data_IF_245576942176
#
_entry.id   IF_245576942176
#
_cell.length_a   1.000
_cell.length_b   1.000
_cell.length_c   1.000
_cell.angle_alpha   90.00
_cell.angle_beta   90.00
_cell.angle_gamma   90.00
#
_symmetry.space_group_name_H-M   'P 1'
#
loop_
_entity.id
_entity.type
_entity.pdbx_description
1 polymer ?
#
# COMPACT_ATOMS: atom_id res chain seq x y z
N UNK A 1 -11.48 -3.64 10.50
CA UNK A 1 -10.77 -2.31 11.13
C UNK A 1 -9.80 -1.77 9.77
N UNK A 2 -9.62 -0.52 9.63
CA UNK A 2 -9.12 0.11 8.45
C UNK A 2 -8.15 1.06 8.87
N UNK A 3 -6.93 0.92 9.22
CA UNK A 3 -5.56 1.76 9.44
C UNK A 3 -5.11 2.56 8.21
N UNK A 4 -4.95 3.75 8.07
CA UNK A 4 -5.30 4.44 6.43
C UNK A 4 -3.54 4.67 6.67
N UNK A 5 -3.01 5.13 5.41
CA UNK A 5 -1.83 5.86 5.10
C UNK A 5 -1.69 7.10 5.86
N UNK A 6 -0.21 7.78 6.12
CA UNK A 6 -0.45 9.10 6.43
C UNK A 6 0.96 9.63 5.26
N UNK A 7 0.69 11.22 5.56
CA UNK A 7 2.29 11.73 4.38
C UNK A 7 3.19 11.69 5.63
N UNK A 8 3.78 10.82 6.12
CA UNK A 8 5.52 10.79 6.96
C UNK A 8 6.10 9.70 6.48
N UNK A 9 6.20 10.09 4.71
CA UNK A 9 7.32 9.11 4.01
C UNK A 9 8.37 8.80 4.84
N UNK A 10 9.55 10.15 5.50
CA UNK A 10 10.74 9.66 6.07
C UNK A 10 10.64 10.23 7.27
N UNK A 11 9.66 9.85 8.23
CA UNK A 11 9.93 10.07 9.51
C UNK A 11 9.73 8.55 9.96
N UNK A 12 10.79 8.68 11.41
CA UNK A 12 10.70 7.22 12.15
C UNK A 12 9.27 7.07 12.39
N UNK A 13 9.06 5.45 13.07
CA UNK A 13 7.62 5.47 13.14
C UNK A 13 7.90 5.69 14.76
N UNK A 14 8.60 6.02 15.72
CA UNK A 14 8.62 6.51 16.93
C UNK A 14 8.62 7.86 17.39
N UNK A 15 9.75 8.61 16.39
CA UNK A 15 9.21 9.96 16.29
C UNK A 15 8.19 10.46 15.77
N UNK A 16 6.66 10.18 15.67
CA UNK A 16 5.39 10.25 15.37
C UNK A 16 4.86 10.81 16.47
N UNK A 17 4.33 11.77 16.32
CA UNK A 17 3.59 12.42 17.62
C UNK A 17 2.52 11.08 18.76
N UNK A 18 1.57 10.14 17.68
CA UNK A 18 0.59 9.68 17.93
C UNK A 18 1.13 8.54 17.91
N UNK A 19 2.28 8.12 17.79
CA UNK A 19 2.78 6.63 17.67
C UNK A 19 2.49 5.52 18.86
N UNK A 20 2.81 6.20 20.08
CA UNK A 20 2.10 5.46 21.16
C UNK A 20 0.70 5.15 20.95
N UNK A 21 -0.47 6.06 20.89
CA UNK A 21 -1.92 5.85 20.78
C UNK A 21 -1.85 4.66 19.42
N UNK A 22 -1.13 4.87 18.19
CA UNK A 22 -1.46 4.01 17.26
C UNK A 22 -1.19 2.39 17.63
N UNK A 23 -0.18 2.44 18.36
CA UNK A 23 -0.29 1.17 18.62
C UNK A 23 -0.62 0.67 19.94
N UNK A 24 -1.36 1.15 20.60
CA UNK A 24 -2.19 0.64 21.35
C UNK A 24 -3.98 0.34 20.54
N UNK A 25 -4.04 0.97 19.48
CA UNK A 25 -5.02 0.54 19.11
C UNK A 25 -4.68 -0.51 18.18
N UNK A 26 -3.28 -0.52 17.56
CA UNK A 26 -3.21 -1.88 16.79
C UNK A 26 -3.38 -3.50 17.61
N UNK A 27 -3.12 -2.96 18.92
CA UNK A 27 -2.69 -4.64 20.03
C UNK A 27 -4.32 -4.56 20.18
N UNK A 28 -4.90 -3.51 20.33
CA UNK A 28 -6.71 -3.55 20.68
C UNK A 28 -7.23 -4.12 19.45
N UNK A 29 -6.85 -3.85 18.63
CA UNK A 29 -7.70 -4.66 17.29
C UNK A 29 -7.08 -6.00 17.08
N UNK A 30 -6.12 -6.54 17.26
CA UNK A 30 -5.80 -7.87 17.92
C UNK A 30 -6.59 -8.88 18.07
N UNK A 31 -7.47 -7.93 19.15
CA UNK A 31 -8.09 -8.87 20.28
C UNK A 31 -9.96 -8.64 20.21
N UNK A 32 -10.44 -7.36 19.21
CA UNK A 32 -11.44 -6.75 19.58
C UNK A 32 -12.22 -6.50 17.64
N UNK A 33 -11.61 -6.59 17.04
CA UNK A 33 -12.07 -6.87 15.64
C UNK A 33 -11.65 -8.13 14.95
N UNK A 34 -12.18 -8.33 13.98
CA UNK A 34 -12.41 -9.46 13.27
C UNK A 34 -11.26 -9.75 12.22
N UNK A 35 -10.97 -8.68 11.49
CA UNK A 35 -9.48 -8.22 10.90
C UNK A 35 -9.49 -6.94 10.64
N UNK A 36 -8.11 -6.96 10.77
CA UNK A 36 -7.65 -5.36 10.33
C UNK A 36 -7.11 -5.33 9.00
N UNK A 37 -7.07 -4.58 8.07
CA UNK A 37 -6.26 -4.04 6.97
C UNK A 37 -5.69 -2.20 7.13
N UNK A 38 -4.50 -2.53 7.37
CA UNK A 38 -3.39 -1.89 7.37
C UNK A 38 -3.17 -1.07 5.71
N UNK A 39 -2.44 -0.12 5.78
CA UNK A 39 -2.96 0.62 4.13
C UNK A 39 -1.56 1.60 4.37
N UNK A 40 -1.19 1.48 3.31
CA UNK A 40 0.52 2.45 2.57
C UNK A 40 1.47 2.77 4.15
N UNK A 41 1.43 3.98 4.64
CA UNK A 41 2.08 4.21 5.58
C UNK A 41 1.98 3.12 6.97
N UNK A 42 0.81 2.95 7.00
CA UNK A 42 0.05 2.39 8.45
C UNK A 42 0.43 0.86 7.80
N UNK A 43 0.99 0.21 6.86
CA UNK A 43 0.83 -1.35 6.49
C UNK A 43 2.76 -1.18 6.87
N UNK A 44 3.41 -0.13 6.19
CA UNK A 44 4.77 -0.48 6.91
C UNK A 44 4.81 -0.37 8.42
N UNK A 45 4.37 0.59 9.06
CA UNK A 45 4.21 0.99 10.76
C UNK A 45 3.57 -0.42 11.10
N UNK A 46 2.24 -1.26 10.47
CA UNK A 46 2.06 -2.49 11.31
C UNK A 46 3.11 -3.41 11.13
N UNK A 47 3.79 -3.90 9.90
CA UNK A 47 4.93 -4.33 9.64
C UNK A 47 5.75 -4.67 10.64
N UNK A 48 6.62 -3.19 11.07
CA UNK A 48 7.81 -2.77 12.12
C UNK A 48 6.91 -2.98 13.38
N UNK A 49 5.78 -2.41 13.76
CA UNK A 49 5.53 -2.68 15.20
C UNK A 49 5.62 -4.20 15.20
N UNK A 50 4.59 -5.08 14.48
CA UNK A 50 4.86 -6.34 15.23
C UNK A 50 4.88 -7.37 14.83
N UNK A 51 6.25 -7.39 13.90
CA UNK A 51 7.55 -7.80 13.14
C UNK A 51 8.57 -8.02 13.06
N UNK A 52 8.93 -6.52 13.50
CA UNK A 52 10.17 -5.98 13.58
C UNK A 52 10.64 -5.68 12.29
N UNK A 53 9.86 -5.53 11.31
CA UNK A 53 10.54 -5.65 9.64
C UNK A 53 10.53 -4.52 9.22
N UNK A 54 12.21 -4.09 9.02
CA UNK A 54 12.28 -2.56 9.13
C UNK A 54 11.79 -2.11 7.66
N UNK A 55 11.31 -0.89 7.62
CA UNK A 55 11.45 -0.23 5.61
C UNK A 55 12.85 0.30 5.48
N UNK A 56 12.67 0.14 4.11
CA UNK A 56 13.69 0.63 3.37
C UNK A 56 13.18 1.91 2.43
N UNK A 57 13.95 2.49 2.37
CA UNK A 57 13.84 4.24 2.48
C UNK A 57 14.25 4.43 1.15
N UNK A 58 13.54 4.63 -0.07
CA UNK A 58 13.60 4.97 -1.41
C UNK A 58 14.11 6.08 -1.77
N UNK A 59 14.91 6.24 -2.53
CA UNK A 59 15.71 7.31 -3.37
C UNK A 59 14.54 8.76 -3.91
N UNK A 60 13.91 7.95 -4.14
CA UNK A 60 12.70 8.68 -5.17
C UNK A 60 11.26 7.94 -4.68
N UNK A 61 10.89 8.83 -4.55
CA UNK A 61 8.92 8.65 -4.07
C UNK A 61 8.39 7.63 -5.57
N UNK A 62 8.01 6.92 -5.36
CA UNK A 62 7.26 5.57 -5.97
C UNK A 62 5.78 6.68 -6.33
N UNK A 63 5.79 6.70 -7.54
CA UNK A 63 4.27 7.42 -7.75
C UNK A 63 3.59 7.08 -9.18
N UNK A 64 2.38 6.80 -9.42
CA UNK A 64 2.09 6.20 -10.32
C UNK A 64 0.96 5.16 -10.21
N UNK A 65 1.23 4.29 -11.46
CA UNK A 65 0.02 3.14 -11.78
C UNK A 65 0.90 1.90 -11.89
N UNK A 66 0.93 0.93 -10.98
CA UNK A 66 1.95 0.21 -11.43
C UNK A 66 1.17 -1.53 -11.71
N UNK A 67 1.45 -2.32 -12.00
CA UNK A 67 1.18 -3.70 -12.41
C UNK A 67 1.32 -5.05 -11.55
N UNK A 68 0.47 -5.58 -10.48
CA UNK A 68 0.99 -6.32 -9.54
C UNK A 68 0.40 -7.90 -9.75
N UNK A 69 1.30 -8.54 -9.68
CA UNK A 69 0.87 -9.81 -10.21
C UNK A 69 0.79 -10.77 -8.82
N UNK A 70 -0.41 -11.51 -8.73
CA UNK A 70 -1.21 -12.18 -7.29
C UNK A 70 0.05 -13.40 -7.46
N UNK A 71 0.22 -13.98 -6.49
CA UNK A 71 1.24 -15.39 -5.76
C UNK A 71 0.03 -15.97 -5.59
N UNK A 72 -0.81 -15.62 -5.11
CA UNK A 72 -1.31 -16.61 -4.18
C UNK A 72 -2.91 -16.78 -4.66
N UNK A 73 -3.21 -17.19 -5.81
CA UNK A 73 -4.47 -17.34 -6.35
C UNK A 73 -5.65 -17.92 -5.75
N UNK A 74 -5.45 -19.07 -4.36
CA UNK A 74 -6.47 -19.93 -3.21
C UNK A 74 -7.05 -19.12 -2.52
N UNK A 75 -5.77 -17.56 -2.41
CA UNK A 75 -6.44 -16.77 -1.30
C UNK A 75 -7.80 -16.13 -1.62
N UNK A 76 -9.18 -16.43 -0.66
CA UNK A 76 -10.12 -15.62 -0.96
C UNK A 76 -9.67 -14.21 -1.09
N UNK A 77 -9.23 -13.29 -0.53
CA UNK A 77 -8.72 -12.43 -1.27
C UNK A 77 -8.84 -11.61 -2.62
N UNK A 78 -8.17 -12.67 -3.29
CA UNK A 78 -8.12 -12.59 -4.62
C UNK A 78 -9.22 -13.10 -5.46
N UNK A 79 -10.40 -13.35 -4.89
CA UNK A 79 -11.22 -14.24 -5.58
C UNK A 79 -11.98 -13.31 -6.49
N UNK A 80 -12.14 -13.78 -8.07
CA UNK A 80 -12.59 -12.86 -9.12
C UNK A 80 -11.09 -11.93 -9.70
N UNK A 81 -9.91 -11.99 -9.22
CA UNK A 81 -8.80 -11.12 -9.91
C UNK A 81 -8.25 -12.05 -11.18
N UNK A 82 -8.00 -11.16 -12.10
CA UNK A 82 -6.96 -11.77 -13.06
C UNK A 82 -5.72 -11.86 -12.39
N UNK A 83 -4.61 -12.54 -13.01
CA UNK A 83 -3.42 -12.44 -12.86
C UNK A 83 -2.55 -11.51 -12.59
N UNK A 84 -3.11 -10.45 -12.73
CA UNK A 84 -2.23 -9.15 -12.95
C UNK A 84 -3.33 -8.27 -12.60
N UNK A 85 -3.50 -7.29 -12.06
CA UNK A 85 -4.03 -6.78 -11.35
C UNK A 85 -3.20 -4.99 -11.27
N UNK A 86 -3.95 -3.93 -12.05
CA UNK A 86 -3.04 -2.32 -11.80
C UNK A 86 -3.34 -1.66 -10.21
N UNK A 87 -2.34 -1.17 -9.77
CA UNK A 87 -2.70 -0.67 -8.47
C UNK A 87 -2.11 0.95 -7.73
N UNK A 88 -2.53 2.13 -7.56
CA UNK A 88 -1.74 3.01 -7.82
C UNK A 88 -1.05 2.70 -6.61
N UNK A 89 -0.16 3.69 -6.61
CA UNK A 89 1.13 3.72 -5.63
C UNK A 89 1.62 5.33 -5.59
N UNK A 90 1.94 5.82 -4.01
CA UNK A 90 2.34 7.08 -3.49
C UNK A 90 3.33 6.64 -2.44
N UNK A 91 4.31 6.63 -2.18
CA UNK A 91 5.27 6.38 -1.34
C UNK A 91 6.59 6.76 -1.59
N UNK A 92 7.45 6.83 -0.16
CA UNK A 92 9.47 7.05 -0.36
C UNK A 92 9.52 6.09 0.37
N UNK A 93 8.59 4.68 0.43
CA UNK A 93 9.29 3.59 1.11
C UNK A 93 9.22 2.10 1.00
N UNK A 94 9.32 1.11 0.97
CA UNK A 94 9.41 -0.23 0.75
C UNK A 94 9.49 -1.52 1.94
N UNK A 95 9.42 -2.54 2.21
CA UNK A 95 10.14 -3.46 2.48
C UNK A 95 10.67 -4.79 1.68
N UNK A 96 11.56 -5.59 2.36
CA UNK A 96 12.52 -6.73 1.21
C UNK A 96 11.28 -7.50 1.41
N UNK A 97 11.17 -8.16 0.33
CA UNK A 97 10.63 -9.67 0.29
C UNK A 97 10.70 -10.83 0.82
N UNK A 98 12.13 -10.50 1.16
CA UNK A 98 13.04 -11.93 2.05
C UNK A 98 12.66 -11.46 3.46
N UNK A 99 12.38 -10.24 3.60
CA UNK A 99 12.49 -10.21 5.14
C UNK A 99 11.24 -10.25 5.87
N UNK A 100 10.15 -10.09 4.90
CA UNK A 100 8.56 -10.49 4.76
C UNK A 100 8.74 -12.23 5.31
N UNK A 101 9.33 -13.02 4.11
CA UNK A 101 9.46 -14.50 3.86
C UNK A 101 10.10 -15.05 5.16
N UNK A 102 10.90 -14.37 6.13
CA UNK A 102 11.54 -14.81 7.27
C UNK A 102 10.49 -14.90 8.13
N UNK A 103 9.62 -14.49 8.36
CA UNK A 103 8.37 -14.70 9.44
C UNK A 103 7.76 -15.39 8.95
N UNK A 104 7.36 -16.45 9.73
CA UNK A 104 6.35 -17.68 9.49
C UNK A 104 5.19 -17.47 9.58
N UNK A 105 4.54 -16.74 9.85
CA UNK A 105 3.40 -16.12 10.41
C UNK A 105 3.01 -15.09 9.42
N UNK A 106 3.58 -15.11 8.70
CA UNK A 106 3.38 -13.74 7.12
C UNK A 106 3.09 -14.59 5.82
N UNK A 107 2.40 -14.11 4.90
CA UNK A 107 2.34 -14.53 3.70
C UNK A 107 2.08 -13.86 2.63
N UNK A 108 3.13 -13.38 1.56
CA UNK A 108 3.10 -12.23 0.50
C UNK A 108 2.20 -13.04 -0.68
N UNK A 109 1.03 -12.06 -0.96
CA UNK A 109 -0.27 -12.59 -1.54
C UNK A 109 0.32 -11.97 -3.04
N UNK A 110 1.04 -10.70 -3.16
CA UNK A 110 0.91 -9.97 -4.20
C UNK A 110 2.49 -9.37 -4.44
N UNK A 111 2.95 -9.13 -5.45
CA UNK A 111 4.11 -8.70 -5.60
C UNK A 111 4.41 -7.49 -7.03
N UNK A 112 4.86 -6.55 -7.29
CA UNK A 112 5.44 -6.17 -8.58
C UNK A 112 6.46 -6.04 -8.52
N UNK A 113 7.24 -5.89 -10.05
CA UNK A 113 8.39 -5.89 -10.22
C UNK A 113 9.23 -4.39 -9.96
N UNK A 114 8.41 -3.60 -10.16
CA UNK A 114 8.78 -1.96 -10.05
C UNK A 114 8.35 -1.12 -9.02
N UNK A 115 7.24 -2.42 -7.79
CA UNK A 115 7.10 -1.69 -6.45
C UNK A 115 7.08 -2.41 -5.46
N UNK A 116 7.86 -3.56 -5.67
CA UNK A 116 8.01 -4.66 -4.82
C UNK A 116 6.55 -5.20 -4.22
N UNK A 117 6.40 -5.62 -2.48
CA UNK A 117 5.60 -6.29 -2.27
C UNK A 117 4.83 -5.81 -2.49
N UNK A 118 3.11 -5.75 -2.14
CA UNK A 118 2.40 -5.08 -2.03
C UNK A 118 0.87 -6.00 -1.38
N UNK A 119 0.86 -6.84 -1.21
CA UNK A 119 -0.01 -7.54 -0.59
C UNK A 119 0.56 -8.89 0.46
N UNK A 120 -0.31 -8.77 1.89
CA UNK A 120 0.82 -9.28 2.71
C UNK A 120 -0.91 -9.73 3.92
N UNK A 121 -0.30 -10.95 4.48
CA UNK A 121 -1.56 -11.29 5.52
C UNK A 121 -0.88 -12.37 6.39
N UNK A 122 -1.58 -12.09 7.79
CA UNK A 122 -1.02 -13.09 8.44
C UNK A 122 -1.85 -14.47 7.82
N UNK A 123 -1.39 -15.71 8.42
CA UNK A 123 -1.55 -16.97 8.48
C UNK A 123 -3.19 -17.04 8.80
N UNK A 124 -3.29 -16.72 10.00
CA UNK A 124 -5.20 -16.59 10.44
C UNK A 124 -5.61 -15.73 9.62
N UNK A 125 -5.55 -14.75 8.87
CA UNK A 125 -5.89 -13.67 8.36
C UNK A 125 -6.28 -12.56 8.80
N UNK A 126 -6.52 -12.45 10.21
CA UNK A 126 -6.39 -11.31 10.91
C UNK A 126 -6.16 -9.97 10.62
N UNK A 127 -4.43 -9.96 9.91
CA UNK A 127 -4.30 -8.71 9.62
C UNK A 127 -3.58 -9.01 8.46
N UNK A 128 -3.99 -7.38 7.59
CA UNK A 128 -3.98 -7.49 6.29
C UNK A 128 -2.54 -6.09 5.89
N UNK A 129 -2.52 -6.00 4.88
CA UNK A 129 -0.85 -5.15 4.74
C UNK A 129 -1.04 -5.31 3.37
N UNK A 130 -1.45 -3.53 3.08
CA UNK A 130 -1.56 -2.98 1.74
C UNK A 130 -0.65 -2.02 1.42
N UNK A 131 0.02 -2.34 0.32
CA UNK A 131 1.36 -0.75 0.04
C UNK A 131 0.80 0.09 -0.39
N UNK A 132 -0.48 -0.04 -1.32
CA UNK A 132 -0.75 0.55 -2.58
C UNK A 132 -2.10 1.33 -2.20
N UNK A 133 -2.48 1.77 -3.31
CA UNK A 133 -3.96 2.18 -3.02
C UNK A 133 -5.01 1.91 -3.81
N UNK A 134 -5.56 0.60 -4.08
CA UNK A 134 -6.76 0.57 -4.61
C UNK A 134 -8.20 1.66 -4.25
N UNK A 135 -8.30 2.54 -3.46
CA UNK A 135 -9.26 2.95 -2.87
C UNK A 135 -9.09 4.39 -3.32
N UNK A 136 -7.97 4.99 -4.69
CA UNK A 136 -7.71 6.10 -5.05
C UNK A 136 -8.91 6.23 -5.99
N UNK A 137 -9.40 7.65 -5.86
CA UNK A 137 -9.81 8.35 -6.77
C UNK A 137 -9.35 8.82 -8.10
N UNK A 138 -9.63 9.08 -9.44
CA UNK A 138 -9.24 8.58 -10.98
C UNK A 138 -8.30 9.81 -10.66
N UNK A 139 -8.57 11.22 -9.88
CA UNK A 139 -7.81 12.25 -10.19
C UNK A 139 -6.55 12.62 -8.57
N UNK A 140 -6.58 11.88 -7.82
CA UNK A 140 -5.49 11.70 -6.64
C UNK A 140 -4.33 12.01 -6.74
N UNK A 141 -3.63 11.13 -7.85
CA UNK A 141 -2.13 11.21 -8.25
C UNK A 141 -2.19 12.20 -9.25
N UNK A 142 -3.21 13.14 -9.55
CA UNK A 142 -2.99 14.15 -10.46
C UNK A 142 -2.74 15.11 -9.20
N UNK A 143 -3.78 15.05 -8.08
CA UNK A 143 -3.91 16.34 -7.11
C UNK A 143 -2.69 16.18 -6.60
N UNK A 144 -2.00 15.09 -5.99
CA UNK A 144 -0.75 15.21 -5.40
C UNK A 144 0.51 15.51 -6.31
N UNK A 145 0.45 15.92 -7.59
CA UNK A 145 1.42 15.81 -8.34
C UNK A 145 1.59 17.51 -8.71
N UNK A 146 0.02 18.13 -8.83
CA UNK A 146 0.14 19.46 -9.05
C UNK A 146 0.06 20.07 -7.74
N UNK A 147 0.00 19.54 -6.56
CA UNK A 147 0.07 20.28 -4.85
C UNK A 147 1.40 20.40 -5.11
N UNK A 148 2.16 19.31 -5.36
CA UNK A 148 4.16 18.91 -4.93
C UNK A 148 4.70 20.02 -5.82
N UNK A 149 3.77 20.08 -7.33
CA UNK A 149 4.59 21.32 -7.90
C UNK A 149 4.29 22.58 -7.69
N UNK A 150 2.99 22.98 -6.96
CA UNK A 150 2.83 24.22 -6.17
C UNK A 150 3.76 24.28 -5.00
N UNK A 151 3.90 23.71 -4.43
CA UNK A 151 4.65 23.84 -3.09
C UNK A 151 6.52 23.64 -3.46
N UNK A 152 6.79 24.20 -5.23
CA UNK A 152 8.23 23.95 -5.26
C UNK A 152 9.30 22.89 -5.62
N UNK A 153 8.39 22.00 -5.02
CA UNK A 153 9.38 19.86 -5.21
C UNK A 153 9.12 20.02 -6.62
N UNK A 154 10.03 19.03 -6.83
CA UNK A 154 9.94 18.97 -8.97
C UNK A 154 9.79 17.37 -8.48
N UNK A 155 8.35 17.13 -8.52
CA UNK A 155 7.86 15.80 -8.18
C UNK A 155 7.96 15.20 -9.93
N UNK A 156 8.72 14.15 -9.72
CA UNK A 156 8.07 13.08 -11.07
C UNK A 156 7.09 13.04 -11.99
N UNK A 157 6.75 12.92 -13.24
CA UNK A 157 5.44 12.50 -13.55
C UNK A 157 4.70 11.00 -13.09
N UNK A 158 3.59 11.28 -12.50
CA UNK A 158 3.50 9.71 -12.21
C UNK A 158 3.38 8.55 -12.96
N UNK A 159 4.18 7.68 -13.17
CA UNK A 159 4.65 6.68 -14.11
C UNK A 159 2.99 6.12 -14.57
N UNK A 160 2.59 5.80 -15.35
CA UNK A 160 1.81 5.18 -16.64
C UNK A 160 0.31 5.44 -16.20
N UNK A 161 0.06 6.87 -15.55
CA UNK A 161 -1.08 7.39 -15.49
C UNK A 161 -1.84 8.18 -16.03
N UNK A 162 -0.91 9.53 -16.78
CA UNK A 162 -1.48 10.24 -17.36
C UNK A 162 -0.92 9.64 -18.82
N UNK A 163 -2.28 9.63 -20.16
CA UNK A 163 -1.68 9.27 -21.29
C UNK A 163 -0.56 9.85 -21.95
N UNK A 164 -0.03 9.03 -22.57
CA UNK A 164 1.48 9.51 -22.98
C UNK A 164 2.35 10.70 -22.21
N UNK A 165 2.57 10.11 -21.09
CA UNK A 165 3.35 10.95 -19.99
C UNK A 165 2.75 12.77 -19.67
N UNK A 166 1.40 12.97 -20.00
CA UNK A 166 1.42 14.31 -20.47
C UNK A 166 0.25 14.54 -18.98
N UNK A 167 0.64 15.21 -18.43
CA UNK A 167 -0.13 16.20 -17.34
C UNK A 167 -1.45 17.09 -17.87
N UNK A 168 -1.24 17.35 -18.61
CA UNK A 168 -2.65 17.95 -19.29
C UNK A 168 -3.98 17.08 -19.80
N UNK A 169 -3.47 15.31 -19.82
CA UNK A 169 -4.19 14.43 -20.34
C UNK A 169 -5.02 14.18 -19.24
N UNK A 170 -6.30 14.07 -19.41
CA UNK A 170 -6.94 13.26 -17.91
C UNK A 170 -6.59 11.85 -18.02
N UNK A 171 -5.95 11.53 -16.81
CA UNK A 171 -5.82 10.29 -16.52
C UNK A 171 -7.06 9.60 -16.80
N UNK A 172 -6.92 7.67 -17.11
CA UNK A 172 -7.21 6.08 -17.45
C UNK A 172 -7.20 5.70 -16.31
N UNK A 173 -8.44 5.26 -15.39
CA UNK A 173 -8.43 4.34 -14.42
C UNK A 173 -8.83 3.27 -14.91
N UNK A 174 -7.53 2.15 -14.22
CA UNK A 174 -7.37 0.94 -14.52
C UNK A 174 -7.59 0.54 -13.08
N UNK A 175 -7.72 0.40 -12.13
CA UNK A 175 -7.62 -0.15 -11.16
C UNK A 175 -8.87 -0.23 -9.85
N UNK A 176 -10.15 0.21 -10.32
CA UNK A 176 -11.67 0.62 -9.93
C UNK A 176 -12.12 -0.89 -9.55
N UNK A 177 -12.04 -2.06 -10.84
CA UNK A 177 -12.93 -3.19 -10.30
C UNK A 177 -11.86 -3.96 -9.83
N UNK A 178 -10.95 -3.58 -9.51
CA UNK A 178 -9.45 -4.39 -9.04
C UNK A 178 -9.71 -4.02 -7.41
N UNK A 179 -10.36 -2.61 -7.08
CA UNK A 179 -10.42 -2.03 -5.87
C UNK A 179 -12.03 -2.46 -5.06
N UNK A 180 -12.78 -2.63 -6.51
CA UNK A 180 -14.29 -3.33 -5.72
C UNK A 180 -14.15 -4.45 -5.03
N UNK A 181 -12.95 -5.25 -6.15
CA UNK A 181 -13.23 -7.07 -5.36
C UNK A 181 -12.22 -7.26 -4.61
N UNK A 182 -11.31 -6.13 -3.98
CA UNK A 182 -10.41 -6.06 -3.11
C UNK A 182 -11.37 -6.28 -1.43
N UNK A 183 -11.83 -5.20 -1.67
CA UNK A 183 -12.48 -4.50 -0.74
C UNK A 183 -14.01 -5.80 -0.39
N UNK A 184 -14.85 -5.81 -1.46
CA UNK A 184 -15.99 -7.19 -1.10
C UNK A 184 -15.19 -8.54 -0.52
N UNK A 185 -14.05 -8.74 -1.46
CA UNK A 185 -13.45 -9.97 -0.87
C UNK A 185 -13.02 -9.67 0.65
N UNK A 186 -12.32 -8.96 1.15
CA UNK A 186 -12.07 -8.93 2.36
C UNK A 186 -12.90 -8.35 3.63
N UNK A 187 -13.84 -8.05 3.34
CA UNK A 187 -15.31 -7.95 4.25
C UNK A 187 -15.93 -9.29 4.35
#
# INVERSE_FOLDING_TARGET
>A
MIITGAPLDYTKFEDVDYWDELTNIMEWSKKHVHCTLYMCWAAFAGLYYHYGIERVDREEKLSGVYKHRVLKKSSPLFRGFDDIFDCPQSRAMTVNREDVEKIPELEVLAVSDAAGVAVIKTEDSRQFFMTGHLEYDSDTLAKEYFRDLDKGMNPSIPANYFPDDNPENKPVVRWRSAGQLFYSNWL
#
